data_IF_461499832333
#
_entry.id   IF_461499832333
#
_cell.length_a   1.000
_cell.length_b   1.000
_cell.length_c   1.000
_cell.angle_alpha   90.00
_cell.angle_beta   90.00
_cell.angle_gamma   90.00
#
_symmetry.space_group_name_H-M   'P 1'
#
loop_
_entity.id
_entity.type
_entity.pdbx_description
1 polymer ?
#
# COMPACT_ATOMS: atom_id res chain seq x y z
N UNK A 1 13.27 1.67 11.09
CA UNK A 1 12.74 2.50 9.96
C UNK A 1 13.36 1.91 8.29
N UNK A 2 12.49 2.01 7.86
CA UNK A 2 12.44 1.49 6.00
C UNK A 2 11.37 2.57 5.65
N UNK A 3 12.02 2.54 4.29
CA UNK A 3 11.28 3.20 2.98
C UNK A 3 10.97 2.11 2.16
N UNK A 4 9.63 2.63 1.59
CA UNK A 4 8.65 1.71 0.43
C UNK A 4 7.89 2.78 -0.50
N UNK A 5 8.18 1.68 -1.65
CA UNK A 5 7.25 2.48 -2.79
C UNK A 5 6.41 1.45 -2.97
N UNK A 6 5.12 1.82 -3.27
CA UNK A 6 3.46 1.46 -3.44
C UNK A 6 2.57 1.89 -5.06
N UNK A 7 2.62 1.20 -5.64
CA UNK A 7 1.75 1.56 -7.08
C UNK A 7 0.08 1.20 -6.70
N UNK A 8 -0.28 2.21 -7.27
CA UNK A 8 -2.01 2.20 -7.24
C UNK A 8 -1.99 2.71 -8.48
N UNK A 9 -3.08 1.95 -9.53
CA UNK A 9 -3.57 2.86 -10.57
C UNK A 9 -4.89 4.24 -9.97
N UNK A 10 -5.12 5.12 -10.07
CA UNK A 10 -6.35 6.41 -9.83
C UNK A 10 -6.89 6.13 -10.31
N UNK A 11 -7.64 5.63 -11.15
CA UNK A 11 -8.57 4.85 -11.63
C UNK A 11 -9.37 3.99 -10.46
N UNK A 12 -8.46 2.72 -9.73
CA UNK A 12 -9.12 2.00 -9.05
C UNK A 12 -9.08 2.11 -8.07
N UNK A 13 -7.75 2.86 -7.36
CA UNK A 13 -7.90 3.16 -6.16
C UNK A 13 -6.88 4.61 -5.70
N UNK A 14 -7.07 5.84 -5.50
CA UNK A 14 -6.44 7.17 -6.05
C UNK A 14 -5.80 7.36 -4.48
N UNK A 15 -4.97 8.57 -4.69
CA UNK A 15 -4.60 9.13 -3.38
C UNK A 15 -5.79 9.57 -2.53
N UNK A 16 -6.71 10.37 -3.66
CA UNK A 16 -7.33 11.06 -2.95
C UNK A 16 -8.44 10.00 -2.56
N UNK A 17 -9.09 8.87 -2.62
CA UNK A 17 -9.65 7.97 -1.71
C UNK A 17 -8.51 7.61 -0.44
N UNK A 18 -7.29 7.32 -0.20
CA UNK A 18 -6.72 6.62 0.39
C UNK A 18 -6.76 8.47 2.09
N UNK A 19 -6.64 9.16 1.60
CA UNK A 19 -7.37 10.83 2.38
C UNK A 19 -8.36 10.88 2.70
N UNK A 20 -9.19 10.44 1.74
CA UNK A 20 -11.20 10.59 2.24
C UNK A 20 -11.22 9.60 3.18
N UNK A 21 -10.34 8.13 2.65
CA UNK A 21 -11.11 7.25 3.68
C UNK A 21 -10.16 6.83 5.43
N UNK A 22 -8.91 7.56 4.91
CA UNK A 22 -7.95 7.89 6.20
C UNK A 22 -7.61 6.73 6.63
N UNK A 23 -7.22 5.16 5.91
CA UNK A 23 -6.83 4.28 6.30
C UNK A 23 -7.73 3.19 4.94
N UNK A 24 -6.45 2.57 4.79
CA UNK A 24 -6.78 1.29 3.65
C UNK A 24 -6.32 0.37 4.08
N UNK A 25 -7.08 -0.81 3.22
CA UNK A 25 -6.01 -2.22 3.81
C UNK A 25 -5.52 -2.59 1.88
N UNK A 26 -4.16 -2.56 2.08
CA UNK A 26 -3.49 -3.13 0.79
C UNK A 26 -3.68 -4.29 -0.15
N UNK A 27 -4.88 -4.50 -0.51
CA UNK A 27 -4.61 -5.90 -1.08
C UNK A 27 -4.15 -5.78 -2.60
N UNK A 28 -5.23 -6.96 -3.73
CA UNK A 28 -4.45 -7.15 -4.86
C UNK A 28 -3.14 -7.57 -5.29
N UNK A 29 -1.90 -7.75 -3.81
CA UNK A 29 -0.90 -7.79 -4.79
C UNK A 29 -0.70 -9.45 -4.84
N UNK A 30 -0.13 -9.58 -5.82
CA UNK A 30 -0.54 -11.30 -6.42
C UNK A 30 1.36 -11.51 -7.18
N UNK A 31 2.24 -10.49 -6.77
CA UNK A 31 3.26 -10.82 -7.22
C UNK A 31 4.20 -11.43 -6.36
N UNK A 32 4.88 -12.51 -6.41
CA UNK A 32 5.45 -12.77 -5.32
C UNK A 32 6.86 -12.16 -4.55
N UNK A 33 7.73 -11.37 -5.24
CA UNK A 33 8.41 -10.60 -4.54
C UNK A 33 8.21 -9.45 -4.10
N UNK A 34 7.09 -8.83 -4.08
CA UNK A 34 6.00 -7.90 -4.06
C UNK A 34 5.51 -8.21 -2.70
N UNK A 35 4.84 -9.40 -2.25
CA UNK A 35 4.32 -10.33 -1.26
C UNK A 35 5.53 -10.20 -0.11
N UNK A 36 6.57 -10.52 -0.61
CA UNK A 36 7.89 -10.71 0.08
C UNK A 36 7.96 -9.28 0.98
N UNK A 37 8.04 -8.34 0.05
CA UNK A 37 8.12 -6.87 0.18
C UNK A 37 7.13 -6.22 1.73
N UNK A 38 5.53 -6.90 1.38
CA UNK A 38 4.74 -6.29 2.35
C UNK A 38 5.00 -7.11 3.57
N UNK A 39 5.27 -8.75 3.74
CA UNK A 39 5.75 -9.11 4.60
C UNK A 39 7.15 -8.56 5.86
N UNK A 40 8.54 -7.77 5.26
CA UNK A 40 8.80 -7.06 5.56
C UNK A 40 8.95 -5.58 6.55
N UNK A 41 7.26 -5.03 5.71
CA UNK A 41 6.93 -4.31 6.51
C UNK A 41 6.67 -3.98 7.40
N UNK A 42 7.13 -2.93 8.36
CA UNK A 42 6.88 -2.70 9.93
C UNK A 42 6.24 -1.68 10.21
N UNK A 43 5.14 -1.41 11.09
CA UNK A 43 4.18 -0.58 11.74
C UNK A 43 5.24 1.07 11.52
N UNK A 44 4.84 1.94 11.13
CA UNK A 44 5.58 3.13 11.22
C UNK A 44 6.70 3.58 9.93
N UNK A 45 6.90 2.45 9.31
CA UNK A 45 7.49 2.69 8.01
C UNK A 45 6.92 2.95 6.91
N UNK A 46 7.57 4.17 6.01
CA UNK A 46 6.90 4.98 5.22
C UNK A 46 7.26 4.84 4.10
N UNK A 47 5.96 4.96 3.09
CA UNK A 47 5.12 4.64 1.64
C UNK A 47 5.17 5.67 0.81
N UNK A 48 5.93 5.60 -0.11
CA UNK A 48 5.32 6.72 -1.63
C UNK A 48 4.24 6.04 -2.22
N UNK A 49 3.70 6.85 -2.21
CA UNK A 49 2.00 6.49 -2.64
C UNK A 49 2.79 6.91 -4.28
N UNK A 50 2.59 5.72 -5.31
CA UNK A 50 2.92 6.12 -6.88
C UNK A 50 1.67 5.90 -7.58
N UNK A 51 1.23 6.53 -8.76
CA UNK A 51 0.04 6.60 -9.20
C UNK A 51 0.65 6.07 -10.79
N UNK A 52 0.30 4.62 -11.40
CA UNK A 52 0.51 3.66 -11.96
C UNK A 52 -0.74 3.63 -13.26
N UNK A 53 0.29 3.62 -14.59
CA UNK A 53 -0.77 3.98 -15.77
C UNK A 53 -0.96 5.52 -16.25
N UNK A 54 -1.80 6.23 -15.41
CA UNK A 54 -2.25 7.70 -15.49
C UNK A 54 -1.32 8.42 -14.33
N UNK A 55 -0.97 9.58 -14.82
CA UNK A 55 -0.47 10.50 -13.30
C UNK A 55 1.29 9.69 -13.64
N UNK A 56 1.74 8.72 -13.34
CA UNK A 56 2.78 8.04 -13.46
C UNK A 56 3.93 9.16 -12.33
N UNK A 57 3.54 9.58 -11.28
CA UNK A 57 4.16 10.34 -10.26
C UNK A 57 3.83 9.93 -9.11
N UNK A 58 4.50 10.18 -8.08
CA UNK A 58 3.94 9.95 -6.39
C UNK A 58 3.44 11.41 -6.15
N UNK A 59 2.26 10.84 -5.78
CA UNK A 59 1.47 12.08 -5.20
C UNK A 59 1.17 11.67 -3.79
N UNK A 60 1.83 11.22 -2.95
CA UNK A 60 1.69 11.28 -1.32
C UNK A 60 2.38 10.38 -0.88
N UNK A 61 2.69 10.35 0.78
CA UNK A 61 3.10 9.64 2.11
C UNK A 61 2.50 8.98 2.52
N UNK A 62 2.48 8.04 2.42
CA UNK A 62 1.45 6.97 3.53
C UNK A 62 2.15 6.50 4.39
N UNK A 63 1.77 5.68 5.53
CA UNK A 63 2.28 4.61 6.57
C UNK A 63 2.16 3.66 6.83
N UNK A 64 2.91 2.72 7.17
CA UNK A 64 2.15 1.51 7.74
C UNK A 64 1.14 1.32 9.02
N UNK A 65 0.32 0.98 9.16
CA UNK A 65 -0.44 0.92 10.34
C UNK A 65 -0.52 -0.13 10.81
N UNK A 66 -0.61 -1.37 10.13
CA UNK A 66 -0.57 -2.88 10.76
C UNK A 66 -0.14 -3.53 10.09
N UNK A 67 0.94 -4.26 10.29
CA UNK A 67 1.68 -5.27 9.85
C UNK A 67 1.15 -6.56 8.87
N UNK A 68 1.77 -7.27 8.31
CA UNK A 68 1.24 -7.75 7.28
C UNK A 68 0.35 -9.24 8.03
N UNK A 69 -1.14 -9.48 7.36
CA UNK A 69 -1.92 -10.55 7.43
C UNK A 69 -2.66 -11.03 6.61
N UNK A 70 -3.21 -12.47 6.52
CA UNK A 70 -3.45 -13.16 5.69
C UNK A 70 -4.74 -12.13 4.51
N UNK A 71 -4.54 -12.33 3.15
CA UNK A 71 -5.36 -11.76 2.37
C UNK A 71 -6.87 -12.03 2.83
N UNK A 72 -7.98 -11.55 3.25
CA UNK A 72 -9.35 -12.10 3.67
C UNK A 72 -9.78 -12.84 2.05
N UNK A 73 -9.85 -12.35 1.01
CA UNK A 73 -9.83 -12.95 0.04
C UNK A 73 -8.84 -14.02 -0.36
N UNK A 74 -8.04 -14.50 -0.34
CA UNK A 74 -6.78 -15.51 -0.77
C UNK A 74 -5.75 -15.20 -0.14
N UNK A 75 -6.09 -16.35 1.35
CA UNK A 75 -4.96 -16.67 2.26
C UNK A 75 -3.70 -16.91 1.97
N UNK A 76 -3.38 -17.22 1.36
CA UNK A 76 -2.02 -17.47 0.39
C UNK A 76 -1.17 -16.80 0.43
N UNK A 77 -2.15 -15.51 0.05
CA UNK A 77 -1.36 -13.90 -0.38
C UNK A 77 -1.37 -12.76 1.21
N UNK A 78 -0.77 -12.29 1.46
CA UNK A 78 -0.82 -10.85 2.60
C UNK A 78 -1.07 -9.73 2.42
N UNK A 79 -1.97 -9.13 3.10
CA UNK A 79 -2.29 -7.57 2.92
C UNK A 79 -1.40 -7.01 3.84
N UNK A 80 -1.46 -5.47 3.92
CA UNK A 80 -0.61 -4.47 5.22
C UNK A 80 -1.71 -3.26 5.15
N UNK A 81 -2.20 -2.99 6.12
CA UNK A 81 -3.03 -1.60 6.43
C UNK A 81 -1.88 -0.17 6.49
N UNK A 82 -2.21 0.80 5.66
CA UNK A 82 -1.47 1.96 5.36
C UNK A 82 -2.58 2.84 5.71
N UNK A 83 -1.84 4.19 6.54
CA UNK A 83 -2.87 5.27 6.60
C UNK A 83 -2.21 7.01 5.44
N UNK A 84 -2.95 7.82 5.48
CA UNK A 84 -2.23 8.96 5.02
C UNK A 84 -1.17 9.48 6.09
N UNK A 85 -0.02 9.88 5.48
CA UNK A 85 0.99 10.52 6.19
C UNK A 85 1.17 12.07 5.78
N UNK A 86 1.33 12.61 4.74
CA UNK A 86 1.62 13.21 4.23
C UNK A 86 1.38 14.45 2.72
#
# INVERSE_FOLDING_TARGET
MNYWLMKSEPDVYSWDDLVRDKKATWDGVRNYQARNNLKAMKKGDLVLIYHSNIGKEIVGIAKIVKENFPDPKDTDWVVVDIAPEK
#
